data_IF_766379535748
#
_entry.id   IF_766379535748
#
_cell.length_a   1.000
_cell.length_b   1.000
_cell.length_c   1.000
_cell.angle_alpha   90.00
_cell.angle_beta   90.00
_cell.angle_gamma   90.00
#
_symmetry.space_group_name_H-M   'P 1'
#
loop_
_entity.id
_entity.type
_entity.pdbx_description
1 polymer ?
#
# COMPACT_ATOMS: atom_id res chain seq x y z
N UNK A 1 6.00 38.99 63.06
CA UNK A 1 6.44 37.48 63.80
C UNK A 1 6.97 36.35 62.78
N UNK A 2 8.23 36.23 62.07
CA UNK A 2 9.62 36.06 62.15
C UNK A 2 9.66 35.28 62.81
N UNK A 3 10.36 33.78 62.11
CA UNK A 3 11.25 32.77 62.15
C UNK A 3 11.52 32.46 60.66
N UNK A 4 12.53 32.66 60.16
CA UNK A 4 13.41 31.78 59.68
C UNK A 4 14.07 31.19 59.86
N UNK A 5 14.15 30.22 59.26
CA UNK A 5 15.51 28.96 59.51
C UNK A 5 15.97 28.58 57.83
N UNK A 6 17.17 29.26 57.93
CA UNK A 6 18.32 29.00 57.03
C UNK A 6 19.17 27.91 57.27
N UNK A 7 18.90 26.92 55.98
CA UNK A 7 19.80 26.08 55.75
C UNK A 7 20.43 26.13 54.20
N UNK A 8 22.07 26.05 54.23
CA UNK A 8 23.10 26.40 53.87
C UNK A 8 23.33 25.74 52.14
N UNK A 9 23.66 26.29 50.96
CA UNK A 9 24.01 25.37 49.62
C UNK A 9 24.67 25.15 49.77
N UNK A 10 25.00 23.65 49.26
CA UNK A 10 25.98 22.86 48.85
C UNK A 10 26.12 23.37 47.29
N UNK A 11 26.63 23.87 45.88
CA UNK A 11 26.83 24.07 44.60
C UNK A 11 28.35 22.88 44.47
N UNK A 12 27.99 22.02 43.77
CA UNK A 12 28.53 21.14 42.78
C UNK A 12 28.08 21.10 41.76
N UNK A 13 28.11 21.85 40.31
CA UNK A 13 29.50 21.65 39.51
C UNK A 13 29.40 21.14 38.72
N UNK A 14 29.72 19.93 37.46
CA UNK A 14 29.14 20.52 36.52
C UNK A 14 28.83 19.93 35.49
N UNK A 15 28.01 20.12 34.11
CA UNK A 15 27.19 19.33 33.26
C UNK A 15 26.80 20.02 32.24
N UNK A 16 26.99 20.81 31.65
CA UNK A 16 26.17 21.30 30.09
C UNK A 16 25.51 20.56 29.36
N UNK A 17 24.61 20.89 29.77
CA UNK A 17 23.00 19.68 29.01
C UNK A 17 23.19 20.00 27.85
N UNK A 18 23.74 19.98 26.72
CA UNK A 18 23.15 20.55 25.78
C UNK A 18 22.25 19.77 25.29
N UNK A 19 21.46 20.86 24.75
CA UNK A 19 19.85 20.79 23.96
C UNK A 19 20.11 20.08 23.05
N UNK A 20 19.78 18.67 23.18
CA UNK A 20 19.77 17.82 21.72
C UNK A 20 18.43 18.22 21.25
N UNK A 21 18.48 19.32 20.39
CA UNK A 21 17.70 19.09 19.39
C UNK A 21 17.98 17.75 18.53
N UNK A 22 17.04 17.35 18.82
CA UNK A 22 16.64 15.86 17.97
C UNK A 22 16.33 16.28 16.42
N UNK A 23 16.95 16.92 15.92
CA UNK A 23 16.75 16.83 14.86
C UNK A 23 16.43 15.45 14.01
N UNK A 24 14.93 15.04 13.95
CA UNK A 24 14.46 14.04 13.07
C UNK A 24 14.94 14.14 11.71
N UNK A 25 16.68 13.68 11.02
CA UNK A 25 16.46 13.59 9.74
C UNK A 25 15.68 13.37 8.59
N UNK A 26 14.97 13.56 8.85
CA UNK A 26 14.10 12.76 7.33
C UNK A 26 15.07 12.13 6.49
N UNK A 27 15.72 10.82 6.52
CA UNK A 27 16.05 10.31 5.20
C UNK A 27 15.48 10.61 4.58
N UNK A 28 16.27 11.41 3.01
CA UNK A 28 15.85 11.66 1.62
C UNK A 28 15.79 10.48 1.19
N UNK A 29 14.54 9.60 1.21
CA UNK A 29 14.68 8.18 0.64
C UNK A 29 15.19 8.42 -1.11
N UNK A 30 16.41 8.03 -1.21
CA UNK A 30 16.40 7.46 -2.77
C UNK A 30 15.64 7.22 -3.65
N UNK A 31 15.13 8.19 -4.62
CA UNK A 31 14.44 8.03 -5.88
C UNK A 31 14.50 6.17 -6.38
N UNK A 32 13.51 5.84 -6.09
CA UNK A 32 13.60 4.64 -6.59
C UNK A 32 13.88 4.81 -7.71
N UNK A 33 14.71 3.21 -8.25
CA UNK A 33 15.62 3.44 -10.23
C UNK A 33 14.17 3.43 -10.93
N UNK A 34 14.00 4.39 -11.94
CA UNK A 34 13.11 4.02 -12.92
C UNK A 34 13.21 2.91 -13.64
N UNK A 35 13.14 1.55 -13.44
CA UNK A 35 13.24 0.29 -14.29
C UNK A 35 12.18 0.83 -15.90
N UNK A 36 13.01 0.94 -16.57
CA UNK A 36 12.23 0.91 -17.88
C UNK A 36 10.93 0.25 -17.59
N UNK A 37 9.98 0.92 -17.34
CA UNK A 37 8.24 0.24 -17.39
C UNK A 37 7.86 0.52 -19.13
N UNK A 38 7.24 -0.06 -19.60
CA UNK A 38 6.63 -0.27 -20.49
C UNK A 38 5.14 0.46 -20.63
N UNK A 39 4.85 1.45 -19.42
CA UNK A 39 3.80 1.46 -19.02
C UNK A 39 4.55 3.64 -18.35
N UNK A 40 4.08 4.53 -19.40
CA UNK A 40 3.89 5.66 -19.24
C UNK A 40 2.73 6.38 -19.47
N UNK A 41 1.40 6.32 -18.86
CA UNK A 41 0.41 6.92 -19.28
C UNK A 41 0.65 8.69 -19.99
N UNK A 42 1.79 9.65 -19.03
CA UNK A 42 2.07 10.63 -19.18
C UNK A 42 2.21 10.55 -21.21
N UNK A 43 2.53 9.68 -21.81
CA UNK A 43 2.66 9.98 -23.61
C UNK A 43 2.14 9.59 -24.03
N UNK A 44 0.40 9.51 -23.19
CA UNK A 44 -0.65 9.36 -24.09
C UNK A 44 -1.11 7.68 -24.16
N UNK A 45 -2.40 7.61 -23.48
CA UNK A 45 -3.38 6.17 -23.67
C UNK A 45 -4.59 6.59 -23.68
N UNK A 46 -5.40 5.50 -24.09
CA UNK A 46 -6.57 5.68 -24.09
C UNK A 46 -6.82 4.57 -22.64
N UNK A 47 -6.23 3.34 -22.31
CA UNK A 47 -6.82 2.75 -21.07
C UNK A 47 -5.58 2.68 -20.58
N UNK A 48 -5.94 2.89 -19.20
CA UNK A 48 -5.09 2.43 -17.68
C UNK A 48 -5.41 1.36 -17.18
N UNK A 49 -4.85 0.28 -16.39
CA UNK A 49 -4.84 -0.67 -15.95
C UNK A 49 -4.38 -0.70 -14.57
N UNK A 50 -5.20 -0.86 -13.61
CA UNK A 50 -4.57 -0.78 -12.07
C UNK A 50 -4.88 -2.58 -11.44
N UNK A 51 -4.22 -2.95 -11.49
CA UNK A 51 -3.94 -4.10 -10.71
C UNK A 51 -3.22 -4.28 -9.11
N UNK A 52 -3.50 -5.25 -8.53
CA UNK A 52 -2.97 -5.26 -7.39
C UNK A 52 -1.19 -5.98 -7.75
N UNK A 53 -0.54 -5.52 -6.97
CA UNK A 53 0.61 -5.91 -7.30
C UNK A 53 1.23 -6.74 -5.73
N UNK A 54 0.32 -6.46 -4.86
CA UNK A 54 0.36 -7.40 -3.71
C UNK A 54 -0.83 -7.95 -3.10
N UNK A 55 -0.68 -8.75 -1.63
CA UNK A 55 -2.01 -9.21 -1.39
C UNK A 55 -2.26 -8.58 -0.11
N UNK A 56 -3.07 -8.72 1.04
CA UNK A 56 -4.36 -7.90 1.85
C UNK A 56 -3.92 -8.68 3.15
N UNK A 57 -4.37 -7.12 4.01
CA UNK A 57 -4.08 -8.03 5.81
C UNK A 57 -5.01 -8.50 6.19
N UNK A 58 -6.44 -8.26 5.45
CA UNK A 58 -7.36 -9.47 5.50
C UNK A 58 -6.68 -10.84 6.15
N UNK A 59 -7.02 -11.53 6.98
CA UNK A 59 -6.89 -13.01 6.76
C UNK A 59 -7.75 -13.85 6.64
N UNK A 60 -9.04 -13.64 5.30
CA UNK A 60 -9.74 -14.80 4.58
C UNK A 60 -9.33 -14.92 3.26
N UNK A 61 -9.13 -15.72 2.68
CA UNK A 61 -8.80 -15.98 1.49
C UNK A 61 -9.91 -15.43 0.21
N UNK A 62 -11.35 -15.31 1.18
CA UNK A 62 -12.05 -14.85 0.09
C UNK A 62 -12.14 -13.45 0.32
N UNK A 63 -10.93 -12.95 0.50
CA UNK A 63 -11.15 -11.06 1.06
C UNK A 63 -11.12 -10.53 -0.23
N UNK A 64 -11.86 -9.39 -0.79
CA UNK A 64 -10.97 -8.53 -1.86
C UNK A 64 -10.39 -7.37 -1.49
N UNK A 65 -9.87 -6.49 -2.49
CA UNK A 65 -9.17 -5.43 -2.73
C UNK A 65 -10.56 -4.18 -2.51
N UNK A 66 -10.42 -3.80 -1.56
CA UNK A 66 -11.48 -2.69 -1.63
C UNK A 66 -10.67 -0.66 -2.13
N UNK A 67 -11.34 -0.05 -2.95
CA UNK A 67 -10.40 0.80 -3.74
C UNK A 67 -11.74 1.73 -3.87
N UNK A 68 -11.86 2.96 -3.52
CA UNK A 68 -12.29 3.92 -2.97
C UNK A 68 -12.70 5.10 -3.92
N UNK A 69 -11.46 5.13 -4.71
CA UNK A 69 -11.74 6.18 -5.96
C UNK A 69 -10.21 6.56 -6.54
N UNK A 70 -10.50 6.75 -7.92
CA UNK A 70 -9.98 6.77 -8.78
C UNK A 70 -9.79 8.51 -9.20
N UNK A 71 -9.06 9.10 -9.38
CA UNK A 71 -9.35 10.76 -10.20
C UNK A 71 -7.99 10.65 -11.49
N UNK A 72 -8.32 10.69 -12.81
CA UNK A 72 -7.44 10.88 -13.22
C UNK A 72 -7.36 12.44 -13.75
N UNK A 73 -6.13 12.86 -13.72
CA UNK A 73 -5.43 14.32 -14.12
C UNK A 73 -4.95 14.07 -15.76
N UNK A 74 -5.10 15.51 -16.41
CA UNK A 74 -3.78 15.80 -17.44
C UNK A 74 -3.69 16.87 -17.18
N UNK A 75 -2.50 17.26 -17.72
CA UNK A 75 -1.27 18.09 -17.85
C UNK A 75 -1.94 19.66 -16.92
N UNK A 76 -2.98 19.88 -17.64
CA UNK A 76 -3.11 21.26 -16.69
C UNK A 76 -3.93 20.95 -15.87
N UNK A 77 -3.79 19.54 -15.08
CA UNK A 77 -4.69 19.77 -13.95
C UNK A 77 -6.19 19.25 -13.81
N UNK A 78 -6.53 19.30 -14.80
CA UNK A 78 -8.06 18.81 -14.98
C UNK A 78 -8.28 17.71 -15.08
N UNK A 79 -9.32 16.91 -14.40
CA UNK A 79 -10.24 16.14 -14.00
C UNK A 79 -10.12 15.34 -15.46
N UNK A 80 -9.97 14.16 -15.65
CA UNK A 80 -11.02 13.66 -16.80
C UNK A 80 -11.99 12.67 -16.47
N UNK A 81 -12.88 12.38 -17.26
CA UNK A 81 -14.05 11.80 -17.35
C UNK A 81 -13.19 10.29 -17.95
N UNK A 82 -13.74 9.50 -16.95
CA UNK A 82 -13.46 7.83 -17.03
C UNK A 82 -14.51 7.23 -17.00
N UNK A 83 -14.66 6.23 -17.48
CA UNK A 83 -15.35 4.52 -17.25
C UNK A 83 -14.82 3.61 -16.71
N UNK A 84 -15.33 2.98 -15.63
CA UNK A 84 -14.56 1.64 -14.97
C UNK A 84 -14.89 0.34 -15.53
N UNK A 85 -14.23 -0.57 -15.54
CA UNK A 85 -14.94 -1.66 -16.13
C UNK A 85 -13.98 -2.78 -15.28
N UNK A 86 -13.97 -4.00 -14.41
CA UNK A 86 -12.88 -5.33 -13.90
C UNK A 86 -13.47 -6.25 -14.89
N UNK A 87 -12.21 -6.41 -15.20
CA UNK A 87 -11.78 -7.42 -16.05
C UNK A 87 -11.53 -8.51 -15.23
N UNK A 88 -11.43 -8.86 -13.76
CA UNK A 88 -11.77 -9.94 -12.92
C UNK A 88 -12.69 -10.24 -12.04
N UNK A 89 -13.66 -9.30 -12.81
CA UNK A 89 -14.76 -9.81 -11.75
C UNK A 89 -15.22 -8.31 -10.56
N UNK A 90 -16.47 -8.66 -9.72
CA UNK A 90 -15.92 -7.93 -8.50
C UNK A 90 -17.44 -8.32 -7.96
N UNK A 91 -17.29 -7.75 -6.73
CA UNK A 91 -18.39 -8.38 -5.96
C UNK A 91 -19.62 -7.26 -5.92
N UNK A 92 -20.81 -7.94 -5.61
CA UNK A 92 -21.88 -7.09 -5.65
C UNK A 92 -22.24 -6.73 -4.35
N UNK A 93 -22.38 -5.48 -4.11
CA UNK A 93 -22.71 -4.13 -5.28
C UNK A 93 -21.73 -3.27 -5.08
N UNK A 94 -19.84 -3.60 -5.23
CA UNK A 94 -19.32 -2.94 -5.20
C UNK A 94 -18.71 -2.64 -6.67
N UNK A 95 -19.72 -2.23 -7.56
CA UNK A 95 -19.39 -2.61 -9.16
C UNK A 95 -18.09 -1.67 -9.35
N UNK A 96 -17.19 -2.07 -10.89
CA UNK A 96 -16.45 -1.10 -10.94
C UNK A 96 -16.39 0.23 -10.91
N UNK A 97 -17.68 1.41 -11.03
CA UNK A 97 -17.91 2.20 -10.91
C UNK A 97 -17.91 3.21 -10.24
N UNK A 98 -18.22 2.43 -8.90
CA UNK A 98 -17.97 3.06 -7.64
C UNK A 98 -16.33 3.62 -7.27
N UNK A 99 -15.32 3.01 -7.84
CA UNK A 99 -13.89 3.92 -8.27
C UNK A 99 -13.74 4.80 -8.62
N UNK A 100 -14.87 5.38 -9.14
CA UNK A 100 -14.89 6.46 -10.40
C UNK A 100 -15.90 7.54 -10.13
N UNK A 101 -16.58 7.19 -9.57
CA UNK A 101 -17.84 7.88 -8.88
C UNK A 101 -17.96 9.41 -8.46
N UNK A 102 -16.70 9.80 -7.78
CA UNK A 102 -16.44 10.68 -7.18
C UNK A 102 -16.75 11.09 -5.73
N UNK A 103 -16.99 9.78 -5.27
CA UNK A 103 -17.20 9.48 -3.72
C UNK A 103 -16.29 8.78 -3.24
N UNK A 104 -15.66 9.30 -1.74
CA UNK A 104 -14.97 8.39 -0.85
C UNK A 104 -15.62 7.78 -0.36
N UNK A 105 -17.20 7.60 0.23
CA UNK A 105 -17.73 7.07 0.73
C UNK A 105 -18.35 5.46 0.04
N UNK A 106 -17.65 5.59 -1.09
CA UNK A 106 -18.76 4.27 -2.20
C UNK A 106 -17.18 3.74 -2.32
N UNK A 107 -17.14 2.54 -2.31
CA UNK A 107 -15.99 1.58 -3.16
C UNK A 107 -16.17 0.27 -4.19
N UNK A 108 -15.46 0.06 -5.08
CA UNK A 108 -15.10 -0.95 -6.19
C UNK A 108 -14.61 -2.17 -5.24
N UNK A 109 -15.47 -3.48 -5.21
CA UNK A 109 -14.62 -4.21 -4.23
C UNK A 109 -13.97 -5.52 -5.62
N UNK A 110 -12.68 -6.08 -5.44
CA UNK A 110 -12.26 -6.61 -6.57
C UNK A 110 -13.01 -8.67 -6.49
N UNK A 111 -12.62 -8.93 -7.45
CA UNK A 111 -13.60 -10.47 -6.61
C UNK A 111 -12.66 -11.46 -5.89
N UNK A 112 -13.39 -11.97 -4.85
CA UNK A 112 -13.40 -12.51 -3.93
C UNK A 112 -12.10 -14.29 -4.19
N UNK A 113 -12.80 -14.65 -5.36
CA UNK A 113 -12.59 -15.72 -5.32
C UNK A 113 -10.20 -15.66 -5.77
N UNK A 114 -9.71 -14.88 -6.17
CA UNK A 114 -8.60 -14.67 -6.29
C UNK A 114 -7.77 -14.99 -4.67
N UNK A 115 -8.19 -15.10 -3.60
CA UNK A 115 -7.30 -15.37 -2.62
C UNK A 115 -5.99 -14.07 -2.34
N UNK A 116 -6.54 -13.22 -1.98
CA UNK A 116 -5.87 -11.69 -1.86
C UNK A 116 -5.21 -11.68 -0.28
N UNK A 117 -5.83 -12.37 0.54
CA UNK A 117 -5.08 -12.77 2.28
C UNK A 117 -3.50 -12.98 2.00
N UNK A 118 -3.08 -12.49 3.03
CA UNK A 118 -1.11 -12.82 2.98
C UNK A 118 -1.03 -14.28 3.37
N UNK A 119 -2.23 -14.72 3.66
CA UNK A 119 -2.62 -16.32 4.14
C UNK A 119 -2.33 -17.26 2.73
N UNK A 120 -2.84 -16.94 2.09
CA UNK A 120 -2.59 -17.60 0.54
C UNK A 120 -2.50 -17.09 -0.64
N UNK A 121 -1.76 -15.56 -0.46
CA UNK A 121 -1.15 -14.97 -1.47
C UNK A 121 -0.01 -15.94 -2.03
N UNK A 122 0.29 -15.33 -3.39
CA UNK A 122 1.72 -15.97 -4.14
C UNK A 122 1.52 -14.78 -5.07
N UNK A 123 2.77 -14.72 -5.69
CA UNK A 123 3.02 -13.58 -7.05
C UNK A 123 2.28 -14.02 -8.37
N UNK A 124 1.99 -14.54 -8.36
CA UNK A 124 1.13 -15.71 -9.22
C UNK A 124 -0.20 -14.79 -9.30
N UNK A 125 -0.38 -14.54 -8.34
CA UNK A 125 -1.66 -13.08 -7.55
C UNK A 125 -2.24 -12.14 -8.56
N UNK A 126 -0.50 -11.49 -8.47
CA UNK A 126 -0.30 -9.94 -8.87
C UNK A 126 -1.56 -9.91 -10.24
N UNK A 127 -1.90 -8.40 -10.80
CA UNK A 127 -3.35 -8.45 -11.17
C UNK A 127 -4.09 -9.17 -11.01
N UNK A 128 -4.67 -10.20 -10.10
CA UNK A 128 -5.58 -11.15 -9.81
C UNK A 128 -6.86 -10.25 -9.70
N UNK A 129 -6.77 -9.24 -8.67
CA UNK A 129 -7.84 -8.13 -8.94
C UNK A 129 -7.28 -7.03 -9.67
N UNK A 130 -7.86 -6.29 -10.81
CA UNK A 130 -7.91 -5.21 -11.55
C UNK A 130 -8.86 -4.68 -12.56
N UNK A 131 -9.03 -3.36 -11.59
CA UNK A 131 -9.77 -2.04 -13.04
C UNK A 131 -9.26 -1.30 -13.86
N UNK A 132 -9.96 -1.36 -14.99
CA UNK A 132 -9.62 -0.76 -16.13
C UNK A 132 -10.21 0.68 -16.19
N UNK A 133 -9.58 1.83 -16.47
CA UNK A 133 -10.05 3.14 -16.86
C UNK A 133 -10.47 2.97 -18.21
N UNK A 134 -11.10 3.83 -19.03
CA UNK A 134 -11.32 3.94 -20.00
C UNK A 134 -11.49 5.54 -20.14
N UNK A 135 -10.61 6.10 -20.92
CA UNK A 135 -10.00 7.72 -21.01
C UNK A 135 -11.41 8.14 -22.08
N UNK A 136 -12.01 7.61 -23.11
CA UNK A 136 -12.86 7.18 -24.05
C UNK A 136 -11.99 8.07 -25.50
N UNK A 137 -10.67 8.91 -25.36
CA UNK A 137 -9.89 8.58 -26.19
C UNK A 137 -8.10 7.99 -26.18
N UNK A 138 -7.14 8.53 -25.99
CA UNK A 138 -6.27 8.54 -26.00
C UNK A 138 -5.72 10.07 -25.19
N UNK A 139 -5.41 10.27 -24.01
CA UNK A 139 -4.94 11.47 -23.63
C UNK A 139 -3.66 11.08 -22.68
N UNK A 140 -3.19 12.65 -22.46
CA UNK A 140 -2.30 12.48 -21.66
C UNK A 140 -2.38 12.60 -20.53
N UNK A 141 -1.88 11.93 -19.40
CA UNK A 141 -2.02 11.77 -17.91
C UNK A 141 -0.71 12.26 -17.33
N UNK A 142 -1.33 13.34 -16.23
CA UNK A 142 -0.22 13.73 -15.34
C UNK A 142 0.04 13.32 -14.04
N UNK A 143 -1.28 13.55 -13.64
CA UNK A 143 -1.28 12.88 -12.74
C UNK A 143 -2.48 11.36 -12.31
N UNK A 144 -2.56 10.71 -10.96
CA UNK A 144 -3.37 9.91 -11.13
C UNK A 144 -3.30 9.43 -9.43
N UNK A 145 -4.58 10.21 -8.25
CA UNK A 145 -5.36 10.01 -7.37
C UNK A 145 -5.73 8.56 -6.83
N UNK A 146 -5.50 8.25 -6.11
CA UNK A 146 -5.92 6.46 -5.78
C UNK A 146 -6.41 6.90 -4.25
N UNK A 147 -7.58 6.58 -3.74
CA UNK A 147 -8.13 6.40 -2.39
C UNK A 147 -8.48 5.28 -2.05
N UNK A 148 -7.84 5.00 -0.83
CA UNK A 148 -8.11 3.59 0.28
C UNK A 148 -8.48 3.45 0.90
N UNK A 149 -9.34 2.88 2.04
CA UNK A 149 -9.82 3.27 3.44
C UNK A 149 -9.21 4.09 4.69
N UNK A 150 -7.90 3.90 4.68
CA UNK A 150 -7.04 4.67 5.33
C UNK A 150 -6.35 3.06 5.90
N UNK A 151 -5.40 4.19 7.44
CA UNK A 151 -4.21 3.04 7.63
C UNK A 151 -4.59 1.71 8.14
N UNK A 152 -5.96 1.62 8.82
CA UNK A 152 -6.86 0.58 9.22
C UNK A 152 -7.68 0.05 8.71
N UNK A 153 -7.50 0.29 7.13
CA UNK A 153 -8.03 -0.43 6.18
C UNK A 153 -7.46 -1.88 5.69
N UNK A 154 -8.10 -3.31 6.30
CA UNK A 154 -7.42 -5.00 6.19
C UNK A 154 -7.54 -5.08 4.67
N UNK A 155 -8.74 -4.44 4.03
CA UNK A 155 -8.76 -4.44 2.39
C UNK A 155 -8.16 -3.99 1.65
N UNK A 156 -7.08 -2.67 2.32
CA UNK A 156 -6.06 -2.30 0.95
C UNK A 156 -5.20 -3.21 0.44
N UNK A 157 -4.49 -2.43 -0.13
CA UNK A 157 -3.13 -2.93 -1.11
C UNK A 157 -1.80 -1.60 -0.29
N UNK A 158 -0.83 -2.62 -0.50
CA UNK A 158 0.24 -2.05 -0.61
C UNK A 158 1.45 -1.20 -1.97
N UNK A 159 0.41 -1.82 -2.83
CA UNK A 159 1.81 -1.90 -4.13
C UNK A 159 0.71 -2.43 -5.34
N UNK A 160 0.83 -1.44 -6.30
CA UNK A 160 -0.20 -1.31 -7.53
C UNK A 160 0.83 -1.82 -8.56
N UNK A 161 0.04 -2.31 -9.48
CA UNK A 161 0.85 -2.64 -11.39
C UNK A 161 0.17 -1.72 -12.06
N UNK A 162 0.34 -0.35 -12.84
CA UNK A 162 0.15 0.16 -13.59
C UNK A 162 0.32 -0.06 -14.98
N UNK A 163 -0.89 -0.47 -15.89
CA UNK A 163 -0.37 -0.78 -17.23
C UNK A 163 -1.49 0.31 -18.19
N UNK A 164 -0.46 0.37 -19.24
CA UNK A 164 -0.75 1.23 -20.33
C UNK A 164 -0.96 0.21 -22.01
N UNK A 165 -2.08 0.54 -21.83
CA UNK A 165 -2.55 -0.86 -23.35
C UNK A 165 -3.53 -0.66 -23.90
N UNK A 166 -3.49 -1.15 -25.25
CA UNK A 166 -5.22 -1.09 -26.10
C UNK A 166 -5.73 -2.48 -25.90
N UNK A 167 -5.12 -3.97 -26.00
CA UNK A 167 -5.42 -4.92 -26.32
C UNK A 167 -4.74 -5.54 -24.87
N UNK A 168 -3.97 -5.80 -24.58
CA UNK A 168 -3.69 -6.57 -23.75
C UNK A 168 -2.63 -6.00 -22.39
N UNK A 169 -2.43 -6.66 -20.71
CA UNK A 169 -1.72 -6.16 -20.08
C UNK A 169 -0.01 -6.12 -20.44
N UNK A 170 0.66 -5.00 -20.09
CA UNK A 170 1.84 -4.72 -20.00
C UNK A 170 3.07 -5.89 -19.68
N UNK A 171 3.64 -6.03 -20.32
CA UNK A 171 5.27 -7.34 -20.30
C UNK A 171 5.88 -6.58 -18.71
N UNK A 172 6.02 -5.50 -18.74
CA UNK A 172 7.16 -4.61 -17.71
C UNK A 172 5.63 -3.51 -16.98
N UNK A 173 4.68 -3.47 -16.14
CA UNK A 173 4.30 -3.17 -16.00
C UNK A 173 4.67 -1.65 -14.75
N UNK A 174 4.60 -0.67 -14.50
CA UNK A 174 5.02 0.29 -13.80
C UNK A 174 4.15 0.03 -12.46
N UNK A 175 5.61 -0.65 -11.31
CA UNK A 175 4.98 -1.19 -10.04
C UNK A 175 5.61 0.13 -8.98
N UNK A 176 4.08 0.72 -8.27
CA UNK A 176 4.91 1.51 -7.29
C UNK A 176 4.13 0.91 -5.95
N UNK A 177 5.14 1.67 -5.26
CA UNK A 177 4.12 1.52 -3.69
C UNK A 177 3.06 2.93 -3.79
N UNK A 178 2.03 2.69 -2.64
CA UNK A 178 1.10 3.05 -2.42
C UNK A 178 0.81 3.18 -1.10
N UNK A 179 0.20 4.31 -0.26
CA UNK A 179 -0.63 4.47 0.68
C UNK A 179 -1.67 3.62 0.83
N UNK A 180 -1.82 2.97 1.92
CA UNK A 180 -3.53 2.42 1.77
C UNK A 180 -4.08 3.50 2.56
N UNK A 181 -4.03 4.84 2.52
CA UNK A 181 -4.96 6.44 2.32
C UNK A 181 -5.26 7.05 0.52
N UNK A 182 -4.69 8.18 0.61
CA UNK A 182 -4.88 8.80 -0.64
C UNK A 182 -3.26 8.62 -0.85
N UNK A 183 -2.74 8.40 -1.88
CA UNK A 183 -1.82 8.49 -2.94
C UNK A 183 -1.96 9.52 -4.38
N UNK A 184 -0.92 10.36 -4.63
CA UNK A 184 -1.16 10.53 -5.77
C UNK A 184 0.02 10.01 -6.14
N UNK A 185 0.04 9.61 -7.71
CA UNK A 185 1.14 9.51 -9.25
C UNK A 185 1.13 10.28 -9.80
N UNK A 186 2.31 10.72 -9.32
CA UNK A 186 2.70 12.10 -10.81
C UNK A 186 3.54 11.50 -11.85
N UNK A 187 2.88 11.33 -12.93
CA UNK A 187 3.64 10.82 -13.86
C UNK A 187 4.33 12.02 -14.94
N UNK A 188 5.44 11.99 -15.88
CA UNK A 188 6.06 13.20 -17.11
C UNK A 188 6.72 12.53 -17.88
N UNK A 189 7.66 13.28 -19.04
CA UNK A 189 8.27 11.90 -19.92
C UNK A 189 9.25 11.03 -19.26
N UNK A 190 9.91 11.36 -18.13
CA UNK A 190 10.32 10.02 -17.99
C UNK A 190 10.29 8.86 -16.82
N UNK A 191 8.40 9.07 -16.53
CA UNK A 191 8.18 8.28 -15.85
C UNK A 191 7.56 8.57 -14.70
N UNK A 192 7.10 7.72 -13.67
CA UNK A 192 5.96 8.19 -13.05
C UNK A 192 6.41 7.60 -11.46
N UNK A 193 6.13 8.49 -10.17
CA UNK A 193 6.37 8.36 -8.67
C UNK A 193 5.26 8.48 -8.35
N UNK A 194 5.08 7.71 -7.50
CA UNK A 194 4.07 7.64 -6.16
C UNK A 194 4.45 8.91 -5.20
N UNK A 195 3.27 9.94 -4.65
CA UNK A 195 3.88 10.81 -3.62
C UNK A 195 4.17 9.87 -2.61
N UNK A 196 5.03 10.24 -1.22
CA UNK A 196 5.95 10.16 -0.13
C UNK A 196 5.28 9.07 0.54
N UNK A 197 5.35 8.02 0.61
CA UNK A 197 4.39 6.97 1.75
C UNK A 197 4.65 7.85 3.19
N UNK A 198 3.56 8.34 4.18
CA UNK A 198 3.43 8.55 5.37
C UNK A 198 2.47 8.13 5.74
N UNK A 199 2.54 6.96 6.66
CA UNK A 199 3.77 6.63 7.13
C UNK A 199 4.14 5.43 5.90
N UNK A 200 5.77 5.24 6.30
CA UNK A 200 6.73 5.08 5.83
C UNK A 200 6.17 3.39 4.98
N UNK A 201 6.29 3.23 4.24
CA UNK A 201 5.51 1.58 3.67
C UNK A 201 6.23 -0.01 3.86
N UNK A 202 5.30 -0.73 4.74
CA UNK A 202 6.30 -1.91 4.77
C UNK A 202 5.05 -2.92 3.72
N UNK A 203 5.79 -3.87 2.81
CA UNK A 203 4.62 -4.97 2.18
C UNK A 203 4.01 -5.75 3.32
N UNK A 204 2.26 -5.72 2.44
CA UNK A 204 1.15 -5.86 3.76
C UNK A 204 1.51 -7.67 3.55
N UNK A 205 2.28 -8.25 2.95
CA UNK A 205 2.68 -9.58 3.03
C UNK A 205 3.70 -9.98 3.53
N UNK A 206 5.29 -9.12 3.99
CA UNK A 206 6.20 -9.40 4.18
C UNK A 206 6.37 -9.78 5.72
N UNK A 207 5.16 -9.36 6.67
CA UNK A 207 5.04 -9.66 7.92
C UNK A 207 4.96 -11.03 8.02
N UNK A 208 4.02 -11.27 7.63
CA UNK A 208 3.27 -12.78 8.05
C UNK A 208 3.46 -13.84 7.75
N UNK A 209 5.29 -14.32 6.96
CA UNK A 209 5.80 -14.82 7.15
C UNK A 209 6.42 -15.08 8.44
N UNK A 210 6.96 -13.78 8.69
CA UNK A 210 7.89 -14.21 10.18
C UNK A 210 7.03 -15.02 11.41
N UNK A 211 5.45 -14.67 11.19
CA UNK A 211 4.53 -15.50 12.16
C UNK A 211 4.54 -16.72 12.15
N UNK A 212 4.37 -17.42 10.99
CA UNK A 212 4.56 -18.60 10.61
C UNK A 212 5.37 -19.89 11.24
N UNK A 213 6.94 -18.82 10.84
CA UNK A 213 7.88 -19.67 11.95
C UNK A 213 8.07 -20.12 13.78
N UNK A 214 6.95 -19.21 14.31
CA UNK A 214 7.39 -19.08 15.60
C UNK A 214 5.97 -20.42 16.36
N UNK A 215 5.43 -21.26 15.44
CA UNK A 215 4.93 -22.54 16.25
C UNK A 215 4.78 -23.91 15.72
N UNK A 216 6.58 -24.36 15.94
CA UNK A 216 6.61 -25.37 16.61
C UNK A 216 8.15 -25.38 17.36
N UNK A 217 8.00 -25.82 18.80
CA UNK A 217 9.05 -26.49 19.54
C UNK A 217 8.25 -26.51 20.98
N UNK A 218 7.58 -27.71 21.50
CA UNK A 218 6.85 -27.79 22.70
C UNK A 218 6.37 -28.93 23.05
N UNK A 219 6.30 -30.15 22.25
CA UNK A 219 6.15 -31.52 22.56
C UNK A 219 7.10 -32.34 22.95
N UNK A 220 7.92 -32.17 23.66
CA UNK A 220 8.98 -33.21 23.54
C UNK A 220 8.09 -34.70 24.57
N UNK A 221 7.40 -35.71 24.47
CA UNK A 221 7.51 -36.59 24.91
C UNK A 221 8.18 -37.09 26.21
N UNK A 222 8.30 -37.10 27.80
CA UNK A 222 9.19 -38.31 28.11
C UNK A 222 8.05 -39.21 28.26
N UNK A 223 8.84 -40.25 27.59
CA UNK A 223 8.47 -41.38 27.75
C UNK A 223 9.58 -41.98 28.93
N UNK A 224 9.66 -41.91 29.84
CA UNK A 224 10.65 -42.34 30.83
C UNK A 224 10.15 -44.06 31.13
N UNK A 225 10.43 -44.90 30.61
CA UNK A 225 10.56 -46.39 31.49
C UNK A 225 10.66 -46.63 32.38
N UNK A 226 10.29 -47.47 33.45
CA UNK A 226 10.03 -47.40 35.01
C UNK A 226 10.57 -48.90 34.77
N UNK A 227 11.77 -49.59 34.65
CA UNK A 227 11.85 -51.06 35.31
C UNK A 227 13.18 -51.18 36.16
N UNK A 228 12.83 -52.14 37.49
CA UNK A 228 14.10 -52.74 38.00
C UNK A 228 14.40 -51.92 39.30
N UNK A 229 14.11 -52.49 40.54
CA UNK A 229 14.86 -52.29 41.55
C UNK A 229 13.67 -52.14 43.27
N UNK A 230 13.62 -53.30 43.45
CA UNK A 230 13.68 -54.21 44.93
C UNK A 230 12.65 -55.56 44.66
#
# INVERSE_FOLDING_TARGET
MLLAIWASLAAVALGDGEFLFSTTTTAAQTPVPVVSADCNPFRGTRYITIGNGNGIQASQCTASWDLYEIRVFDENDNQLSVTATSNTGYDDPYTPFKAVDGSTATFWAGDHDVGMSCSCWDDGKKDGQAIRLDLGSEKTVSRIQLVQGGADDQWAVSKIRVHCHSSSLNSNPLELGISMGTTDITCGINGCSASVLNPGYADTCDGITAAAGAASFGLAMLVGLGLAGQ
#
